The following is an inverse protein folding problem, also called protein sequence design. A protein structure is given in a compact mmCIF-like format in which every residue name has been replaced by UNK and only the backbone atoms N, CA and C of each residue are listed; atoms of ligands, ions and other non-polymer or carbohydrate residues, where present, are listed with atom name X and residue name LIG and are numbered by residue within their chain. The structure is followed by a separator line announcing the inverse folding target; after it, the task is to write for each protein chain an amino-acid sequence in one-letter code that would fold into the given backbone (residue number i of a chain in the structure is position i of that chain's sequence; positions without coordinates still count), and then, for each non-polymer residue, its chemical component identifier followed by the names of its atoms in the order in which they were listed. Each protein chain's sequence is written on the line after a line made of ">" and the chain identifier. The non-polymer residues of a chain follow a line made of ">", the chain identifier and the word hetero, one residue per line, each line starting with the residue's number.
data_IF_938895260274
#
_entry.id   IF_938895260274
#
_cell.length_a   1.000
_cell.length_b   1.000
_cell.length_c   1.000
_cell.angle_alpha   90.00
_cell.angle_beta   90.00
_cell.angle_gamma   90.00
#
_symmetry.space_group_name_H-M   'P 1'
#
loop_
_entity.id
_entity.type
_entity.pdbx_description
1 polymer ?
#
# COMPACT_ATOMS: atom_id res chain seq x y z
N UNK A 1 13.47 -39.55 12.86
CA UNK A 1 14.09 -38.36 14.08
C UNK A 1 12.75 -38.24 14.28
N UNK A 2 12.36 -38.01 15.55
CA UNK A 2 10.49 -37.50 15.66
C UNK A 2 10.62 -36.05 15.75
N UNK A 3 9.58 -35.81 14.98
CA UNK A 3 8.84 -34.27 14.48
C UNK A 3 9.57 -33.36 15.83
N UNK A 4 8.86 -33.90 17.30
CA UNK A 4 9.19 -32.88 18.02
C UNK A 4 10.83 -32.48 18.28
N UNK A 5 11.83 -33.23 17.74
CA UNK A 5 13.48 -33.21 17.69
C UNK A 5 13.00 -32.12 16.77
N UNK A 6 12.53 -32.13 15.71
CA UNK A 6 12.86 -30.94 14.47
C UNK A 6 12.51 -29.62 14.87
N UNK A 7 11.33 -29.58 15.13
CA UNK A 7 10.98 -28.60 15.81
C UNK A 7 11.65 -27.74 16.90
N UNK A 8 12.08 -28.77 17.94
CA UNK A 8 12.75 -27.95 18.74
C UNK A 8 14.12 -27.20 18.31
N UNK A 9 14.79 -28.22 17.41
CA UNK A 9 16.19 -27.85 16.79
C UNK A 9 15.95 -26.79 15.93
N UNK A 10 14.91 -26.36 14.84
CA UNK A 10 14.55 -25.19 14.08
C UNK A 10 13.73 -23.93 15.35
N UNK A 11 13.20 -24.11 16.34
CA UNK A 11 13.48 -23.19 17.02
C UNK A 11 14.47 -22.42 18.23
N UNK A 12 15.23 -23.52 18.39
CA UNK A 12 16.74 -23.43 18.78
C UNK A 12 17.76 -22.61 17.98
N UNK A 13 17.69 -22.54 16.56
CA UNK A 13 18.08 -22.23 15.35
C UNK A 13 18.29 -20.74 15.19
N UNK A 14 16.51 -20.52 15.35
CA UNK A 14 15.86 -19.32 14.93
C UNK A 14 16.28 -18.39 16.14
N UNK A 15 16.06 -18.66 17.28
CA UNK A 15 16.78 -18.13 18.75
C UNK A 15 18.18 -17.69 18.91
N UNK A 16 18.60 -18.86 18.26
CA UNK A 16 20.74 -18.50 18.08
C UNK A 16 20.78 -17.31 16.83
N UNK A 17 20.23 -17.26 16.09
CA UNK A 17 20.59 -16.84 14.68
C UNK A 17 19.90 -15.60 15.00
N UNK A 18 18.78 -14.96 15.71
CA UNK A 18 18.14 -13.88 15.88
C UNK A 18 18.91 -13.02 16.83
N UNK A 19 19.24 -13.66 17.99
CA UNK A 19 20.44 -12.72 18.94
C UNK A 19 21.49 -12.95 18.25
N UNK A 20 22.29 -13.23 17.56
CA UNK A 20 23.60 -13.25 16.83
C UNK A 20 23.56 -12.62 15.58
N UNK A 21 22.46 -12.35 15.22
CA UNK A 21 21.83 -11.12 14.03
C UNK A 21 22.14 -9.54 15.08
N UNK A 22 21.17 -9.58 15.87
CA UNK A 22 20.88 -8.19 16.35
C UNK A 22 22.84 -7.88 17.00
N UNK A 23 23.31 -8.79 17.38
CA UNK A 23 24.51 -8.39 18.20
C UNK A 23 25.44 -7.82 17.17
N UNK A 24 25.26 -8.31 15.50
CA UNK A 24 26.45 -7.84 14.83
C UNK A 24 26.07 -6.87 14.02
N UNK A 25 24.12 -6.32 13.90
CA UNK A 25 23.57 -5.22 13.65
C UNK A 25 23.84 -4.50 14.24
N UNK A 26 24.24 -4.33 15.89
CA UNK A 26 24.37 -3.42 17.19
C UNK A 26 25.79 -2.96 16.52
N UNK A 27 26.82 -4.33 16.31
CA UNK A 27 28.25 -3.73 15.85
C UNK A 27 28.48 -3.10 15.31
N UNK A 28 27.62 -3.50 14.01
CA UNK A 28 27.73 -2.38 12.23
C UNK A 28 27.38 -1.44 12.39
N UNK A 29 25.91 -1.26 13.16
CA UNK A 29 25.32 0.18 13.76
C UNK A 29 26.40 1.39 14.27
N UNK A 30 27.31 0.75 15.12
CA UNK A 30 28.25 1.72 16.10
C UNK A 30 29.38 2.09 14.98
N UNK A 31 30.01 1.08 14.28
CA UNK A 31 30.78 1.13 13.13
C UNK A 31 30.40 2.05 12.31
N UNK A 32 29.32 2.27 11.64
CA UNK A 32 28.86 2.86 10.45
C UNK A 32 28.24 4.12 10.84
N UNK A 33 27.87 4.78 12.52
CA UNK A 33 27.87 5.42 13.23
C UNK A 33 29.34 6.47 12.95
N UNK A 34 30.46 5.74 13.49
CA UNK A 34 31.38 6.31 13.91
C UNK A 34 32.55 6.39 12.63
N UNK A 35 31.97 6.19 10.82
CA UNK A 35 32.85 6.22 9.39
C UNK A 35 31.62 8.11 9.44
N UNK A 36 30.91 8.06 9.91
CA UNK A 36 29.85 9.25 9.52
C UNK A 36 28.69 8.55 8.48
N UNK A 37 28.74 7.10 8.06
CA UNK A 37 27.78 6.33 7.08
C UNK A 37 26.49 6.40 7.69
N UNK A 38 25.72 7.42 8.12
CA UNK A 38 24.50 7.66 8.61
C UNK A 38 22.97 6.85 8.00
N UNK A 39 23.14 6.61 6.54
CA UNK A 39 22.35 5.97 5.86
C UNK A 39 22.47 4.33 6.46
N UNK A 40 23.20 3.93 6.20
CA UNK A 40 23.48 1.95 6.17
C UNK A 40 23.18 2.17 8.13
N UNK A 41 23.66 2.73 8.59
CA UNK A 41 23.59 2.94 10.37
C UNK A 41 21.90 2.97 10.62
N UNK A 42 21.02 3.62 9.74
CA UNK A 42 19.69 3.63 10.20
C UNK A 42 19.44 2.40 9.13
N UNK A 43 19.27 2.04 8.53
CA UNK A 43 19.05 0.85 7.63
C UNK A 43 19.34 -0.72 8.89
N UNK A 44 20.59 -0.42 9.48
CA UNK A 44 20.77 -1.38 10.06
C UNK A 44 19.57 -1.55 11.40
N UNK A 45 20.05 -0.12 12.16
CA UNK A 45 18.84 -0.41 12.92
C UNK A 45 17.82 -0.46 12.51
N UNK A 46 16.55 -0.21 12.01
CA UNK A 46 15.34 -0.61 10.94
C UNK A 46 15.27 -2.01 11.20
N UNK A 47 16.51 -2.92 9.99
CA UNK A 47 16.43 -4.55 10.05
C UNK A 47 16.19 -5.01 11.87
N UNK A 48 17.04 -4.22 12.47
CA UNK A 48 17.47 -4.96 13.97
C UNK A 48 16.23 -4.46 15.19
N UNK A 49 15.41 -3.75 14.77
CA UNK A 49 14.04 -2.94 15.20
C UNK A 49 12.97 -4.29 14.59
N UNK A 50 13.39 -4.51 13.60
CA UNK A 50 12.02 -5.44 13.11
C UNK A 50 12.51 -6.57 13.59
N UNK A 51 13.53 -7.70 13.50
CA UNK A 51 14.26 -8.73 14.12
C UNK A 51 13.49 -8.65 15.86
N UNK A 52 13.61 -7.52 16.47
CA UNK A 52 13.33 -7.17 17.98
C UNK A 52 11.97 -7.00 17.85
N UNK A 53 11.40 -6.84 17.24
CA UNK A 53 9.62 -6.60 17.36
C UNK A 53 8.78 -7.70 18.31
N UNK A 54 8.83 -8.94 17.91
CA UNK A 54 8.54 -9.98 18.33
C UNK A 54 9.02 -10.27 19.78
N UNK A 55 10.17 -9.97 20.28
CA UNK A 55 10.71 -10.04 21.37
C UNK A 55 10.22 -9.70 22.29
N UNK A 56 10.77 -7.81 21.56
CA UNK A 56 10.11 -6.90 22.36
C UNK A 56 8.39 -6.92 22.80
N UNK A 57 7.34 -7.11 22.04
CA UNK A 57 6.23 -6.74 21.74
C UNK A 57 5.37 -8.20 23.08
N UNK A 58 6.24 -9.31 22.58
CA UNK A 58 5.75 -10.33 23.48
C UNK A 58 6.55 -11.15 24.93
N UNK A 59 7.60 -10.06 25.10
CA UNK A 59 8.16 -10.00 26.37
C UNK A 59 8.74 -11.27 26.34
N UNK A 60 8.88 -12.00 25.07
CA UNK A 60 9.80 -13.51 25.64
C UNK A 60 10.98 -13.17 24.41
N UNK A 61 12.14 -13.45 24.87
CA UNK A 61 13.39 -13.99 24.40
C UNK A 61 14.01 -14.68 23.24
N UNK A 62 12.45 -15.79 23.56
CA UNK A 62 12.62 -16.78 22.42
C UNK A 62 11.45 -16.86 21.14
N UNK A 63 10.91 -15.47 20.63
CA UNK A 63 10.02 -14.83 20.16
C UNK A 63 11.01 -14.35 18.80
N UNK A 64 11.34 -14.85 18.58
CA UNK A 64 12.48 -14.56 16.83
C UNK A 64 11.96 -14.96 15.46
N UNK A 65 12.12 -14.60 14.53
CA UNK A 65 11.95 -14.59 13.32
C UNK A 65 12.67 -15.82 12.62
N UNK A 66 12.22 -16.53 11.56
CA UNK A 66 12.95 -17.42 11.11
C UNK A 66 14.21 -17.58 10.54
N UNK A 67 15.14 -18.16 11.07
CA UNK A 67 16.50 -17.94 10.26
C UNK A 67 16.66 -17.37 9.13
N UNK A 68 16.11 -17.92 8.23
CA UNK A 68 16.67 -18.08 6.95
C UNK A 68 16.25 -16.86 6.68
N UNK A 69 15.08 -15.99 6.76
CA UNK A 69 14.65 -14.60 6.61
C UNK A 69 15.79 -13.62 7.39
N UNK A 70 16.06 -13.99 8.59
CA UNK A 70 17.19 -12.83 9.49
C UNK A 70 18.40 -13.10 8.44
N UNK A 71 18.64 -14.26 7.94
CA UNK A 71 20.04 -14.30 6.98
C UNK A 71 20.09 -13.28 5.58
N UNK A 72 18.87 -13.74 5.36
CA UNK A 72 18.37 -13.08 4.20
C UNK A 72 18.64 -11.70 3.83
N UNK A 73 17.92 -11.49 5.14
CA UNK A 73 17.87 -9.93 5.90
C UNK A 73 19.01 -8.94 5.72
N UNK A 74 20.06 -10.06 6.58
CA UNK A 74 20.79 -9.67 6.59
C UNK A 74 22.17 -9.59 5.80
N UNK A 75 22.51 -10.10 5.08
CA UNK A 75 23.50 -10.54 3.56
C UNK A 75 23.78 -9.37 2.91
N UNK A 76 22.84 -8.43 2.49
CA UNK A 76 23.22 -6.80 1.67
C UNK A 76 24.14 -5.72 2.73
N UNK A 77 24.02 -5.85 4.36
CA UNK A 77 24.01 -5.24 5.21
C UNK A 77 25.64 -5.86 5.29
N UNK A 78 25.67 -7.09 5.40
CA UNK A 78 27.16 -8.03 5.68
C UNK A 78 28.13 -7.46 4.90
N UNK A 79 27.52 -8.13 3.52
CA UNK A 79 28.05 -7.89 2.40
C UNK A 79 28.94 -6.44 2.10
N UNK A 80 28.12 -5.32 2.79
CA UNK A 80 28.59 -3.93 2.92
C UNK A 80 30.09 -3.50 3.69
N UNK A 81 29.46 -4.31 5.18
CA UNK A 81 30.54 -4.13 6.33
C UNK A 81 31.53 -4.70 6.16
N UNK A 82 31.18 -5.93 5.23
CA UNK A 82 33.05 -6.78 5.03
C UNK A 82 33.35 -6.10 4.18
N UNK A 83 32.82 -6.23 3.18
CA UNK A 83 33.56 -5.47 1.77
C UNK A 83 34.09 -4.60 1.39
N UNK A 84 33.50 -3.60 2.02
CA UNK A 84 33.45 -1.94 1.92
C UNK A 84 33.26 -1.67 0.35
N UNK A 85 32.39 -2.07 -0.35
CA UNK A 85 32.17 -2.15 -1.89
C UNK A 85 30.67 -2.14 -1.94
N UNK A 86 30.64 -0.92 -2.66
CA UNK A 86 28.74 -0.55 -2.99
C UNK A 86 28.47 -2.06 -3.90
N UNK A 87 27.51 -1.77 -4.05
CA UNK A 87 26.96 -3.34 -5.45
C UNK A 87 28.11 -2.50 -6.48
N UNK A 88 28.13 -3.45 -7.34
CA UNK A 88 27.79 -2.83 -8.89
C UNK A 88 26.55 -2.35 -9.63
N UNK A 89 25.91 -2.59 -9.33
CA UNK A 89 24.24 -2.53 -9.22
C UNK A 89 23.30 -2.29 -8.16
N UNK A 90 22.27 -1.36 -8.23
CA UNK A 90 21.53 -1.58 -6.98
C UNK A 90 20.41 -2.55 -6.86
N UNK A 91 20.22 -3.56 -7.63
CA UNK A 91 19.95 -4.75 -7.18
C UNK A 91 19.42 -5.18 -5.50
N UNK A 92 20.85 -5.86 -5.00
CA UNK A 92 20.90 -5.99 -4.07
C UNK A 92 20.43 -5.39 -3.30
N UNK A 93 20.74 -4.33 -2.88
CA UNK A 93 20.10 -3.25 -1.98
C UNK A 93 18.13 -3.12 -2.53
N UNK A 94 17.93 -3.45 -3.45
CA UNK A 94 16.11 -3.99 -3.52
C UNK A 94 15.77 -5.28 -3.22
N UNK A 95 16.75 -6.23 -3.20
CA UNK A 95 16.73 -7.45 -2.78
C UNK A 95 16.41 -7.53 -0.94
N UNK A 96 17.21 -6.42 -0.69
CA UNK A 96 17.23 -6.14 0.92
C UNK A 96 15.99 -5.76 1.15
N UNK A 97 15.48 -4.79 0.80
CA UNK A 97 14.15 -3.94 1.20
C UNK A 97 13.31 -4.97 1.06
N UNK A 98 12.95 -5.80 -0.03
CA UNK A 98 11.93 -7.08 -0.73
C UNK A 98 12.68 -7.67 0.41
N UNK A 99 13.73 -8.21 1.30
CA UNK A 99 13.86 -9.65 2.46
C UNK A 99 13.13 -8.95 3.45
N UNK A 100 13.30 -7.88 3.79
CA UNK A 100 12.68 -6.89 5.31
C UNK A 100 11.08 -6.98 4.89
N UNK A 101 10.41 -6.74 3.34
CA UNK A 101 8.78 -6.66 3.30
C UNK A 101 8.34 -8.07 3.50
N UNK A 102 9.29 -9.40 3.03
CA UNK A 102 9.20 -10.70 3.68
C UNK A 102 9.28 -11.03 4.74
N UNK A 103 10.17 -10.84 5.31
CA UNK A 103 10.28 -10.60 7.03
C UNK A 103 9.30 -9.96 7.99
N UNK A 104 8.83 -8.73 7.40
CA UNK A 104 7.88 -8.26 8.12
C UNK A 104 6.27 -8.67 7.79
N UNK A 105 6.39 -9.14 6.14
CA UNK A 105 4.71 -10.44 6.51
C UNK A 105 4.70 -11.64 6.98
N UNK A 106 5.80 -12.34 7.34
CA UNK A 106 5.67 -13.53 7.60
C UNK A 106 5.76 -13.52 9.65
N UNK A 107 6.01 -12.20 9.78
CA UNK A 107 6.17 -11.90 11.07
C UNK A 107 4.41 -11.67 11.89
N UNK A 108 3.97 -10.58 10.84
CA UNK A 108 2.19 -10.74 10.59
C UNK A 108 2.17 -11.77 11.20
N UNK A 109 1.87 -13.18 9.86
CA UNK A 109 1.81 -14.30 9.96
C UNK A 109 1.42 -15.17 11.02
N UNK A 110 2.78 -14.94 11.47
CA UNK A 110 3.57 -16.16 12.94
C UNK A 110 2.97 -15.41 13.70
N UNK A 111 3.06 -14.33 14.01
CA UNK A 111 2.63 -13.61 15.22
C UNK A 111 1.56 -13.04 15.51
N UNK A 112 0.71 -12.19 14.57
CA UNK A 112 -0.60 -11.62 14.87
C UNK A 112 -1.08 -12.66 14.36
N UNK A 113 -2.89 -12.73 14.58
CA UNK A 113 -4.07 -13.22 14.42
C UNK A 113 -4.16 -12.84 12.61
N UNK A 114 -3.45 -11.94 12.00
CA UNK A 114 -3.21 -12.36 10.60
C UNK A 114 -3.28 -13.33 9.96
N UNK A 115 -4.43 -14.14 9.09
CA UNK A 115 -4.55 -14.97 8.40
C UNK A 115 -4.21 -14.68 6.84
N UNK A 116 -3.52 -15.40 6.25
CA UNK A 116 -3.20 -14.72 4.73
C UNK A 116 -2.95 -16.54 3.56
N UNK A 117 -3.61 -16.55 2.56
CA UNK A 117 -3.20 -17.24 1.67
C UNK A 117 -2.21 -17.06 0.65
N UNK A 118 -1.36 -17.87 -0.01
CA UNK A 118 -0.54 -17.79 -0.83
C UNK A 118 -0.55 -16.24 -1.72
N UNK A 119 -1.22 -16.19 -2.66
CA UNK A 119 -1.80 -14.79 -3.60
C UNK A 119 -1.85 -13.48 -2.99
N UNK A 120 -2.52 -13.51 -1.55
CA UNK A 120 -2.66 -12.75 -0.17
C UNK A 120 -1.38 -12.03 0.15
N UNK A 121 -0.46 -13.51 0.47
CA UNK A 121 0.68 -12.82 0.85
C UNK A 121 1.67 -12.55 -0.07
N UNK A 122 1.76 -12.93 -0.99
CA UNK A 122 2.98 -12.53 -2.30
C UNK A 122 2.26 -10.73 -2.27
N UNK A 123 0.88 -10.65 -2.67
CA UNK A 123 0.75 -9.18 -2.96
C UNK A 123 0.89 -8.29 -1.74
N UNK A 124 0.88 -8.63 -0.39
CA UNK A 124 0.74 -7.96 0.86
C UNK A 124 2.98 -7.66 0.90
N UNK A 125 3.64 -8.59 0.37
CA UNK A 125 5.09 -8.05 0.12
C UNK A 125 5.16 -7.74 -0.66
N UNK A 126 4.89 -7.49 -2.08
CA UNK A 126 4.78 -6.41 -2.76
C UNK A 126 4.58 -5.22 -2.64
N UNK A 127 3.21 -5.19 -1.60
CA UNK A 127 2.49 -3.66 -1.13
C UNK A 127 3.73 -2.99 -0.05
N UNK A 128 4.13 -3.76 0.65
CA UNK A 128 5.33 -3.43 1.72
C UNK A 128 6.67 -3.12 1.07
N UNK A 129 7.19 -3.65 0.58
CA UNK A 129 8.23 -3.50 -0.26
C UNK A 129 8.18 -1.91 -1.27
N UNK A 130 7.19 -1.89 -1.78
CA UNK A 130 6.90 -0.44 -2.43
C UNK A 130 6.98 0.53 -1.52
N UNK A 131 6.22 0.62 -0.15
CA UNK A 131 5.88 1.65 0.69
C UNK A 131 6.54 1.92 1.44
N UNK A 132 8.35 0.91 1.74
CA UNK A 132 9.59 0.79 2.23
C UNK A 132 10.38 1.92 1.60
N UNK A 133 9.84 1.50 0.23
CA UNK A 133 11.48 2.14 -0.99
C UNK A 133 10.20 3.70 -0.56
N UNK A 134 9.18 3.66 -1.15
CA UNK A 134 8.51 5.23 -1.28
C UNK A 134 9.07 6.24 0.35
N UNK A 135 8.44 5.16 1.45
CA UNK A 135 9.24 5.96 3.00
C UNK A 135 10.41 6.05 2.83
N UNK A 136 11.38 5.56 2.35
CA UNK A 136 12.68 5.50 2.48
C UNK A 136 13.22 6.59 1.79
N UNK A 137 12.67 6.90 0.66
CA UNK A 137 12.61 8.53 -0.62
C UNK A 137 12.16 9.82 0.15
N UNK A 138 10.73 9.51 0.43
CA UNK A 138 10.43 10.62 1.84
C UNK A 138 11.05 11.07 2.20
N UNK A 139 11.89 10.09 3.36
CA UNK A 139 12.63 10.46 4.48
C UNK A 139 13.70 11.26 4.49
N UNK A 140 14.53 10.33 3.33
CA UNK A 140 15.76 11.07 2.46
C UNK A 140 15.68 12.66 1.86
N UNK A 141 14.61 12.89 1.08
CA UNK A 141 14.17 14.25 0.59
C UNK A 141 13.90 14.83 1.79
N UNK A 142 13.19 14.54 2.86
CA UNK A 142 13.10 15.38 3.89
C UNK A 142 13.73 16.08 4.51
N UNK A 143 14.68 15.27 4.51
CA UNK A 143 16.18 15.37 5.34
C UNK A 143 16.97 16.78 4.37
N UNK A 144 17.46 16.19 3.29
CA UNK A 144 17.55 17.23 2.16
C UNK A 144 17.08 18.78 2.57
N UNK A 145 16.12 18.76 2.35
CA UNK A 145 14.75 20.04 2.53
C UNK A 145 14.99 20.56 3.97
N UNK A 146 14.96 19.88 5.58
CA UNK A 146 15.16 19.97 6.18
C UNK A 146 16.84 20.70 7.14
N UNK A 147 17.97 19.70 6.78
CA UNK A 147 18.51 19.42 7.91
C UNK A 147 19.57 19.49 6.40
N UNK A 148 19.83 20.16 5.76
CA UNK A 148 20.77 19.95 4.22
C UNK A 148 21.16 18.99 3.76
N UNK A 149 21.06 18.14 3.88
CA UNK A 149 22.08 16.62 3.93
C UNK A 149 21.88 16.36 2.00
N UNK A 150 22.61 15.62 1.70
CA UNK A 150 22.54 15.37 0.24
C UNK A 150 22.39 14.00 0.15
N UNK A 151 21.22 13.07 0.27
CA UNK A 151 20.99 12.40 -0.02
C UNK A 151 20.49 11.91 -1.06
N UNK A 152 19.56 12.44 -1.79
CA UNK A 152 18.73 12.53 -2.85
C UNK A 152 19.06 13.82 -3.49
N UNK A 153 19.11 15.29 -3.12
CA UNK A 153 18.79 16.21 -3.59
C UNK A 153 20.63 16.52 -3.85
N UNK A 154 21.47 15.89 -4.67
CA UNK A 154 22.67 16.22 -4.80
C UNK A 154 23.20 17.17 -5.61
N UNK A 155 22.34 18.03 -6.47
CA UNK A 155 22.82 19.23 -7.06
C UNK A 155 22.74 18.83 -8.59
N UNK A 156 21.71 17.78 -9.07
CA UNK A 156 21.19 17.35 -10.32
C UNK A 156 20.35 17.99 -10.46
N UNK A 157 19.72 17.57 -11.92
CA UNK A 157 18.14 18.55 -12.33
C UNK A 157 16.83 17.60 -11.57
N UNK A 158 15.69 18.20 -11.01
CA UNK A 158 14.81 17.59 -10.39
C UNK A 158 14.61 16.63 -11.36
N UNK A 159 14.17 16.46 -13.04
CA UNK A 159 14.02 15.55 -13.23
C UNK A 159 15.06 14.49 -13.79
N UNK A 160 16.37 14.49 -13.44
CA UNK A 160 17.44 13.44 -13.60
C UNK A 160 17.23 13.00 -12.38
N UNK A 161 16.84 13.55 -11.33
CA UNK A 161 16.72 12.86 -9.67
C UNK A 161 15.42 11.79 -9.42
N UNK A 162 14.26 12.61 -10.01
CA UNK A 162 13.05 12.07 -10.20
C UNK A 162 13.12 10.56 -10.88
N UNK A 163 13.90 10.89 -12.25
CA UNK A 163 13.83 9.20 -13.10
C UNK A 163 14.64 8.33 -12.55
N UNK A 164 16.16 8.83 -11.79
CA UNK A 164 16.47 7.53 -10.78
C UNK A 164 15.31 7.10 -9.49
N UNK A 165 14.71 7.80 -8.56
CA UNK A 165 13.87 7.59 -8.18
C UNK A 165 12.78 6.31 -8.42
N UNK A 166 12.78 6.97 -9.68
CA UNK A 166 11.01 6.05 -10.33
C UNK A 166 12.14 4.63 -10.61
N UNK A 167 12.94 4.74 -11.18
CA UNK A 167 13.88 3.52 -11.68
C UNK A 167 14.14 2.60 -10.25
N UNK A 168 14.31 3.21 -9.08
CA UNK A 168 14.51 2.96 -8.03
C UNK A 168 13.16 1.95 -7.59
N UNK A 169 11.80 2.66 -8.09
CA UNK A 169 10.28 2.13 -7.24
C UNK A 169 10.04 0.90 -7.91
N UNK A 170 10.56 1.25 -9.59
CA UNK A 170 10.19 0.04 -10.10
C UNK A 170 11.54 -1.60 -10.25
N UNK A 171 12.15 -1.09 -10.01
CA UNK A 171 13.30 -2.06 -9.22
C UNK A 171 12.79 -3.09 -8.11
N UNK A 172 12.76 -1.98 -7.08
CA UNK A 172 11.83 -2.41 -5.86
C UNK A 172 10.35 -3.23 -5.88
N UNK A 173 10.00 -2.71 -7.15
CA UNK A 173 8.73 -3.69 -7.30
C UNK A 173 8.63 -4.86 -7.95
N UNK A 174 9.74 -5.02 -8.67
CA UNK A 174 10.27 -6.13 -9.58
C UNK A 174 10.67 -6.91 -8.67
N UNK A 175 11.90 -6.77 -7.48
CA UNK A 175 12.26 -7.17 -6.23
C UNK A 175 10.92 -7.58 -5.59
N UNK A 176 9.89 -6.80 -4.89
CA UNK A 176 9.34 -7.48 -4.13
C UNK A 176 8.13 -8.48 -4.91
N UNK A 177 7.76 -8.55 -6.00
CA UNK A 177 7.63 -9.52 -6.74
C UNK A 177 8.51 -10.57 -6.67
N UNK A 178 9.39 -10.63 -7.19
CA UNK A 178 11.02 -11.69 -6.71
C UNK A 178 10.73 -12.27 -5.44
N UNK A 179 10.63 -11.53 -4.35
CA UNK A 179 10.56 -11.89 -2.78
C UNK A 179 9.32 -12.90 -2.63
N UNK A 180 8.14 -12.30 -3.05
CA UNK A 180 6.59 -13.36 -2.82
C UNK A 180 6.92 -14.19 -3.76
N UNK A 181 7.18 -14.23 -4.42
CA UNK A 181 7.35 -16.09 -5.52
C UNK A 181 8.49 -16.79 -4.38
N UNK A 182 9.39 -16.02 -4.61
CA UNK A 182 10.68 -17.08 -3.23
C UNK A 182 10.11 -17.41 -1.96
N UNK A 183 8.99 -16.45 -1.09
CA UNK A 183 8.52 -17.04 -0.29
C UNK A 183 7.61 -17.88 -0.44
N UNK A 184 6.30 -17.94 -1.44
CA UNK A 184 5.81 -19.07 -1.70
C UNK A 184 6.60 -20.33 -2.17
N UNK A 185 7.77 -20.36 -2.81
CA UNK A 185 8.73 -21.49 -2.75
C UNK A 185 9.00 -22.03 -1.14
N UNK A 186 9.18 -20.86 -0.33
CA UNK A 186 9.84 -21.12 0.99
C UNK A 186 8.66 -21.83 1.85
N UNK A 187 7.57 -21.48 1.82
CA UNK A 187 6.53 -22.29 2.35
C UNK A 187 6.18 -23.07 1.69
N UNK A 188 6.21 -23.59 0.83
CA UNK A 188 5.65 -24.77 -0.09
C UNK A 188 7.11 -25.79 0.53
N UNK A 189 8.09 -25.61 0.88
CA UNK A 189 9.02 -26.40 1.10
C UNK A 189 8.80 -26.89 2.55
N UNK A 190 8.32 -26.03 3.17
CA UNK A 190 8.34 -26.45 4.83
C UNK A 190 6.72 -27.26 4.93
N UNK A 191 5.78 -26.93 4.15
CA UNK A 191 4.63 -27.68 4.06
C UNK A 191 4.50 -29.29 3.57
N UNK A 192 5.54 -29.14 2.32
CA UNK A 192 6.10 -30.67 1.83
C UNK A 192 6.68 -31.15 2.79
N UNK A 193 7.60 -30.90 3.79
CA UNK A 193 8.02 -31.61 4.91
C UNK A 193 7.22 -32.26 5.93
N UNK A 194 6.01 -31.35 6.13
CA UNK A 194 5.00 -31.76 6.96
C UNK A 194 3.81 -32.65 6.39
N UNK A 195 4.21 -33.36 5.46
CA UNK A 195 2.84 -34.16 5.14
C UNK A 195 1.88 -34.94 5.97
N UNK A 196 1.20 -33.50 7.13
CA UNK A 196 -0.06 -34.38 7.84
C UNK A 196 -0.15 -33.24 8.76
N UNK A 197 -0.42 -32.01 8.46
CA UNK A 197 -1.24 -30.99 8.93
C UNK A 197 -2.19 -30.46 8.17
N UNK A 198 -3.69 -31.46 8.51
CA UNK A 198 -4.68 -31.03 7.91
C UNK A 198 -5.06 -30.57 9.57
N UNK A 199 -5.15 -29.42 10.10
CA UNK A 199 -5.60 -28.58 10.55
C UNK A 199 -7.02 -28.50 10.64
N UNK A 200 -7.54 -29.26 11.16
CA UNK A 200 -9.39 -29.30 11.58
C UNK A 200 -9.81 -28.51 12.46
N UNK A 201 -9.90 -26.89 12.19
CA UNK A 201 -10.79 -26.09 12.75
C UNK A 201 -11.57 -26.56 14.14
N UNK A 202 -11.83 -26.57 15.46
CA UNK A 202 -12.91 -26.40 16.01
C UNK A 202 -13.98 -25.52 15.43
N UNK A 203 -15.59 -26.25 15.04
CA UNK A 203 -16.46 -25.22 14.90
C UNK A 203 -16.24 -24.12 15.49
N UNK A 204 -16.96 -23.24 14.84
CA UNK A 204 -17.37 -21.98 15.52
C UNK A 204 -18.37 -22.32 16.53
N UNK A 205 -18.35 -22.29 18.08
CA UNK A 205 -19.10 -22.65 18.97
C UNK A 205 -20.24 -22.40 18.63
N UNK A 206 -21.12 -22.91 18.23
CA UNK A 206 -23.01 -22.80 17.80
C UNK A 206 -23.48 -23.14 19.12
N UNK A 207 -22.67 -23.01 20.27
CA UNK A 207 -23.47 -22.93 21.35
C UNK A 207 -23.34 -20.98 22.40
N UNK A 208 -23.23 -20.68 21.35
CA UNK A 208 -23.44 -19.10 21.05
C UNK A 208 -25.30 -18.81 21.16
N UNK A 209 -26.14 -18.99 22.12
CA UNK A 209 -27.40 -18.72 21.73
C UNK A 209 -27.53 -17.25 21.33
N UNK A 210 -28.11 -17.58 19.98
CA UNK A 210 -28.37 -16.26 18.74
C UNK A 210 -29.66 -15.54 19.50
N UNK A 211 -29.57 -15.14 21.44
CA UNK A 211 -30.66 -15.05 21.93
C UNK A 211 -30.51 -13.64 22.73
N UNK A 212 -29.74 -13.27 23.36
CA UNK A 212 -29.48 -12.08 24.63
C UNK A 212 -28.70 -10.83 24.17
N UNK A 213 -27.83 -10.91 22.96
CA UNK A 213 -27.14 -9.67 23.14
C UNK A 213 -27.50 -8.21 22.14
N UNK A 214 -28.76 -8.89 21.30
CA UNK A 214 -29.63 -7.48 20.57
C UNK A 214 -29.99 -6.38 21.66
N UNK A 215 -29.86 -5.96 22.25
CA UNK A 215 -29.60 -4.75 23.47
C UNK A 215 -29.09 -3.59 23.15
N UNK A 216 -29.32 -3.11 21.99
CA UNK A 216 -29.05 -1.58 21.60
C UNK A 216 -27.98 -0.92 22.08
N UNK A 217 -26.66 -1.09 21.06
CA UNK A 217 -26.48 -0.16 20.89
C UNK A 217 -26.46 1.29 19.99
N UNK A 218 -27.51 1.74 20.81
CA UNK A 218 -28.68 2.45 19.44
C UNK A 218 -27.37 4.48 19.58
N UNK A 219 -26.69 4.11 20.11
CA UNK A 219 -25.46 5.74 20.50
C UNK A 219 -24.84 5.60 19.06
N UNK A 220 -24.36 4.50 18.35
CA UNK A 220 -23.25 4.72 17.31
C UNK A 220 -23.72 5.01 15.92
N UNK A 221 -24.86 4.55 15.41
CA UNK A 221 -25.72 4.65 14.39
C UNK A 221 -26.47 5.73 14.44
N UNK A 222 -26.34 6.20 15.72
CA UNK A 222 -27.07 7.78 16.14
C UNK A 222 -26.13 9.11 15.62
N UNK A 223 -25.15 8.60 15.94
CA UNK A 223 -23.94 9.68 15.98
C UNK A 223 -23.38 9.61 14.39
N UNK A 224 -23.10 8.86 13.51
CA UNK A 224 -23.35 8.42 12.00
C UNK A 224 -24.45 9.14 11.62
N UNK A 225 -25.51 9.30 11.87
CA UNK A 225 -26.90 10.25 11.22
C UNK A 225 -26.75 11.67 11.41
N UNK A 226 -25.95 11.72 12.72
CA UNK A 226 -26.14 13.49 13.06
C UNK A 226 -25.01 14.17 12.49
N UNK A 227 -24.15 13.51 11.93
CA UNK A 227 -23.15 14.50 11.24
C UNK A 227 -23.51 14.50 9.05
N UNK A 228 -24.34 13.86 8.93
CA UNK A 228 -25.58 13.34 8.05
C UNK A 228 -26.12 15.37 7.95
N UNK A 229 -26.81 15.02 8.55
CA UNK A 229 -27.51 16.42 9.15
C UNK A 229 -26.57 17.73 9.36
N UNK A 230 -25.56 18.11 9.26
CA UNK A 230 -24.89 18.90 9.28
C UNK A 230 -24.21 19.97 8.34
N UNK A 231 -24.62 19.12 6.83
CA UNK A 231 -24.05 19.56 6.08
C UNK A 231 -25.25 19.63 5.18
N UNK A 232 -26.33 19.74 5.44
CA UNK A 232 -27.33 19.18 4.97
C UNK A 232 -27.72 19.40 2.60
N UNK A 233 -27.26 19.16 2.22
CA UNK A 233 -27.24 18.91 0.46
C UNK A 233 -28.48 17.77 0.35
N UNK A 234 -29.74 17.90 -0.50
CA UNK A 234 -30.14 16.88 -0.31
C UNK A 234 -29.76 16.11 -1.32
N UNK A 235 -29.95 14.13 -1.35
CA UNK A 235 -29.06 13.96 -2.13
C UNK A 235 -29.91 14.13 -3.81
N UNK A 236 -30.82 14.85 -4.05
CA UNK A 236 -31.24 15.52 -5.47
C UNK A 236 -30.10 16.24 -5.81
N UNK A 237 -29.68 17.13 -5.08
CA UNK A 237 -28.36 18.03 -4.97
C UNK A 237 -27.43 17.60 -5.41
N UNK A 238 -26.99 16.61 -4.40
CA UNK A 238 -25.74 16.13 -4.96
C UNK A 238 -25.56 15.58 -6.34
N UNK A 239 -26.69 14.43 -6.66
CA UNK A 239 -26.75 13.88 -8.09
C UNK A 239 -26.88 14.98 -9.01
N UNK A 240 -27.49 16.06 -8.66
CA UNK A 240 -27.28 17.62 -9.81
C UNK A 240 -26.36 17.78 -9.69
N UNK A 241 -25.14 18.22 -8.78
CA UNK A 241 -23.68 18.34 -8.53
C UNK A 241 -22.97 17.20 -9.45
N UNK A 242 -23.07 16.21 -9.07
CA UNK A 242 -22.44 15.15 -10.54
C UNK A 242 -22.51 15.13 -11.42
N UNK A 243 -23.91 14.96 -11.95
CA UNK A 243 -24.32 15.82 -13.47
C UNK A 243 -23.63 17.02 -13.73
N UNK A 244 -23.67 18.10 -13.26
CA UNK A 244 -23.12 19.03 -13.45
C UNK A 244 -21.57 19.27 -13.37
N UNK A 245 -20.78 18.66 -12.69
CA UNK A 245 -19.70 17.87 -13.11
C UNK A 245 -19.29 17.08 -14.30
N UNK A 246 -19.86 16.16 -14.30
CA UNK A 246 -20.04 15.42 -15.23
C UNK A 246 -19.79 15.59 -17.09
N UNK A 247 -21.02 17.32 -16.69
CA UNK A 247 -21.45 17.89 -17.81
C UNK A 247 -19.73 18.89 -18.25
N UNK A 248 -19.66 19.73 -17.34
CA UNK A 248 -18.16 20.16 -17.34
C UNK A 248 -16.84 19.32 -17.87
N UNK A 249 -17.09 18.27 -17.59
CA UNK A 249 -15.73 16.94 -17.83
C UNK A 249 -16.48 16.29 -19.40
N UNK A 250 -17.10 16.65 -19.95
CA UNK A 250 -17.91 16.57 -21.24
C UNK A 250 -16.98 17.67 -21.92
N UNK A 251 -17.49 19.07 -21.58
CA UNK A 251 -16.86 19.98 -21.98
C UNK A 251 -15.74 20.35 -22.29
N UNK A 252 -14.74 19.86 -21.03
CA UNK A 252 -12.95 20.17 -21.64
C UNK A 252 -12.60 18.71 -22.43
N UNK A 253 -13.33 17.47 -22.47
CA UNK A 253 -13.10 16.63 -23.74
C UNK A 253 -13.09 17.56 -25.27
N UNK A 254 -14.72 17.72 -25.23
CA UNK A 254 -15.10 18.75 -26.53
C UNK A 254 -13.62 19.90 -26.45
N UNK A 255 -13.57 20.35 -25.64
CA UNK A 255 -12.49 21.67 -25.88
C UNK A 255 -11.15 21.00 -26.25
N UNK A 256 -10.98 20.25 -25.66
CA UNK A 256 -8.86 19.43 -25.80
C UNK A 256 -9.23 18.84 -27.03
N UNK A 257 -10.34 18.52 -27.65
CA UNK A 257 -10.15 17.87 -28.95
C UNK A 257 -10.11 19.02 -29.73
N UNK A 258 -10.62 19.62 -29.45
CA UNK A 258 -11.07 21.17 -30.26
C UNK A 258 -9.57 21.54 -30.49
N UNK A 259 -8.90 21.68 -29.58
CA UNK A 259 -7.37 22.38 -29.55
C UNK A 259 -5.88 21.38 -29.58
N UNK A 260 -6.87 20.01 -30.21
CA UNK A 260 -5.86 18.50 -30.60
C UNK A 260 -4.54 18.84 -29.35
N UNK A 261 -5.41 18.93 -28.26
CA UNK A 261 -4.75 18.26 -26.91
C UNK A 261 -5.05 17.13 -26.44
N UNK A 262 -3.82 16.71 -26.73
CA UNK A 262 -3.79 14.45 -26.75
C UNK A 262 -4.01 14.81 -24.78
N UNK A 263 -3.31 15.43 -24.30
CA UNK A 263 -3.01 14.78 -22.69
C UNK A 263 -4.67 15.72 -22.06
N UNK A 264 -5.04 16.56 -22.43
CA UNK A 264 -6.75 17.32 -22.04
C UNK A 264 -7.67 16.18 -22.57
N UNK A 265 -7.38 15.60 -23.49
CA UNK A 265 -8.40 14.89 -23.81
C UNK A 265 -8.58 13.49 -23.50
N UNK A 266 -7.28 12.62 -23.35
CA UNK A 266 -6.96 11.54 -22.62
C UNK A 266 -7.89 11.53 -21.42
N UNK A 267 -6.97 12.76 -20.51
CA UNK A 267 -7.51 12.80 -18.85
C UNK A 267 -8.69 13.19 -18.51
N UNK A 268 -9.45 13.72 -19.51
CA UNK A 268 -11.07 13.72 -19.42
C UNK A 268 -12.02 12.94 -19.90
N UNK A 269 -11.55 12.01 -20.95
CA UNK A 269 -12.05 10.60 -21.40
C UNK A 269 -11.92 9.90 -20.39
N UNK A 270 -10.58 9.61 -19.70
CA UNK A 270 -10.52 8.64 -18.50
C UNK A 270 -11.29 8.99 -17.22
N UNK A 271 -11.18 10.38 -16.43
CA UNK A 271 -12.23 10.40 -15.84
C UNK A 271 -13.42 10.55 -15.70
N UNK A 272 -14.46 10.98 -16.82
CA UNK A 272 -15.65 11.17 -17.50
C UNK A 272 -16.09 9.18 -17.49
N UNK A 273 -15.28 8.39 -17.88
CA UNK A 273 -15.42 7.11 -17.80
C UNK A 273 -15.19 6.49 -16.31
N UNK A 274 -14.77 7.15 -15.47
CA UNK A 274 -14.47 6.84 -14.00
C UNK A 274 -15.91 7.32 -13.24
N UNK A 275 -16.19 8.26 -14.13
CA UNK A 275 -17.86 8.63 -13.06
C UNK A 275 -18.78 7.93 -13.68
N UNK A 276 -18.84 7.39 -14.32
CA UNK A 276 -19.88 5.86 -14.87
C UNK A 276 -19.63 4.81 -14.07
N UNK A 277 -18.87 4.44 -13.46
CA UNK A 277 -18.60 3.45 -12.45
C UNK A 277 -20.02 3.05 -11.81
N UNK A 278 -20.15 4.39 -10.24
CA UNK A 278 -21.46 4.17 -10.08
C UNK A 278 -22.39 3.47 -10.77
N UNK A 279 -23.13 4.19 -11.84
CA UNK A 279 -24.05 3.49 -12.97
C UNK A 279 -24.10 2.11 -13.38
N UNK A 280 -22.66 2.08 -13.23
CA UNK A 280 -22.66 0.65 -14.13
C UNK A 280 -23.00 -0.05 -12.90
N UNK A 281 -22.40 -0.01 -11.88
CA UNK A 281 -22.53 -0.96 -10.96
C UNK A 281 -23.92 -1.44 -10.54
N UNK A 282 -24.62 -0.25 -10.38
CA UNK A 282 -26.17 -0.33 -9.99
C UNK A 282 -27.07 -0.98 -11.21
N UNK A 283 -26.56 -0.87 -12.62
CA UNK A 283 -27.04 -1.11 -13.88
C UNK A 283 -27.00 -3.05 -13.69
N UNK A 284 -25.63 -3.44 -13.59
CA UNK A 284 -25.31 -4.82 -14.40
C UNK A 284 -24.96 -5.41 -13.60
N UNK A 285 -24.94 -4.78 -11.52
CA UNK A 285 -24.66 -5.36 -10.20
C UNK A 285 -25.67 -5.25 -8.90
N UNK A 286 -26.50 -4.30 -9.73
CA UNK A 286 -27.75 -4.37 -8.47
C UNK A 286 -27.43 -3.18 -7.48
N UNK A 287 -26.12 -2.62 -7.49
CA UNK A 287 -25.39 -2.15 -6.12
C UNK A 287 -25.95 -0.48 -6.34
N UNK A 288 -26.45 -0.10 -5.62
CA UNK A 288 -26.99 1.34 -5.55
C UNK A 288 -25.90 1.90 -4.24
N UNK A 289 -24.82 3.19 -4.67
CA UNK A 289 -24.05 4.13 -3.84
C UNK A 289 -24.79 5.29 -3.41
N UNK A 290 -24.64 5.48 -2.28
CA UNK A 290 -25.03 6.91 -1.85
C UNK A 290 -24.65 7.73 -2.64
N UNK A 291 -26.02 8.65 -2.20
CA UNK A 291 -25.44 10.06 -3.37
C UNK A 291 -24.43 11.12 -2.70
N UNK A 292 -23.71 10.81 -1.84
CA UNK A 292 -22.74 11.51 -1.16
C UNK A 292 -21.13 11.41 -1.84
N UNK A 293 -21.30 9.54 -1.90
CA UNK A 293 -20.18 8.73 -2.32
C UNK A 293 -19.68 9.12 -3.74
N UNK A 294 -21.07 8.75 -4.53
CA UNK A 294 -20.84 9.36 -5.62
C UNK A 294 -20.35 10.71 -5.95
N UNK A 295 -20.75 12.22 -5.45
CA UNK A 295 -20.45 13.11 -5.05
C UNK A 295 -18.76 12.98 -5.06
N UNK A 296 -18.40 12.67 -4.34
CA UNK A 296 -16.98 12.69 -3.51
C UNK A 296 -16.13 11.75 -4.39
N UNK A 297 -16.65 10.89 -5.31
CA UNK A 297 -15.77 10.07 -5.73
C UNK A 297 -15.68 11.03 -7.24
N UNK A 298 -16.70 11.57 -7.52
CA UNK A 298 -16.97 12.64 -8.95
C UNK A 298 -16.26 13.82 -8.71
N UNK A 299 -15.93 14.40 -7.46
CA UNK A 299 -15.33 15.66 -7.16
C UNK A 299 -13.66 15.07 -7.08
N UNK A 300 -13.47 14.24 -6.69
CA UNK A 300 -11.75 13.59 -6.80
C UNK A 300 -11.36 13.78 -8.00
N UNK A 301 -12.12 13.16 -9.08
CA UNK A 301 -11.83 12.44 -10.52
C UNK A 301 -12.18 13.92 -11.05
N UNK A 302 -12.96 14.96 -11.16
CA UNK A 302 -13.34 16.35 -11.84
C UNK A 302 -12.44 17.41 -11.13
N UNK A 303 -11.84 17.32 -9.80
CA UNK A 303 -10.60 18.31 -9.62
C UNK A 303 -9.37 17.83 -10.20
N UNK A 304 -9.21 16.73 -9.99
CA UNK A 304 -7.80 16.38 -10.83
C UNK A 304 -7.98 16.73 -12.21
N UNK A 305 -9.42 16.13 -13.41
CA UNK A 305 -9.17 16.94 -14.37
C UNK A 305 -8.92 18.42 -14.99
N UNK A 306 -9.55 18.96 -14.20
CA UNK A 306 -9.56 20.76 -13.79
C UNK A 306 -7.74 20.62 -14.02
N UNK A 307 -7.35 20.26 -13.30
CA UNK A 307 -5.63 20.29 -12.98
C UNK A 307 -4.88 19.95 -14.02
N UNK A 308 -5.21 18.48 -14.48
CA UNK A 308 -4.56 18.30 -15.94
C UNK A 308 -4.85 19.83 -16.90
N UNK A 309 -6.20 20.15 -17.23
CA UNK A 309 -6.15 21.02 -17.87
C UNK A 309 -5.80 22.32 -17.68
N UNK A 310 -5.05 22.87 -16.64
CA UNK A 310 -4.04 23.82 -16.46
C UNK A 310 -4.15 24.66 -15.15
N UNK A 311 -4.62 23.76 -14.33
CA UNK A 311 -4.53 24.33 -12.46
C UNK A 311 -3.54 23.88 -11.98
N UNK A 312 -2.29 23.32 -12.30
CA UNK A 312 -1.48 22.43 -11.62
C UNK A 312 -0.70 23.35 -11.96
N UNK A 313 -0.38 24.02 -12.70
CA UNK A 313 0.60 24.90 -13.43
C UNK A 313 0.33 26.69 -12.76
N UNK A 314 -1.00 26.64 -12.38
CA UNK A 314 -1.46 28.50 -12.10
C UNK A 314 -1.73 28.53 -10.24
N UNK A 315 -1.88 26.94 -9.62
CA UNK A 315 -2.23 27.22 -8.33
C UNK A 315 -1.24 26.20 -7.90
N UNK A 316 0.09 26.75 -7.20
CA UNK A 316 0.94 25.58 -6.27
C UNK A 316 0.90 24.46 -5.48
N UNK A 317 -0.44 24.66 -4.91
CA UNK A 317 -1.07 23.20 -3.91
C UNK A 317 -2.54 23.00 -4.30
N UNK A 318 -2.63 22.92 -5.45
CA UNK A 318 -3.60 22.31 -6.33
C UNK A 318 -4.07 21.08 -6.25
N UNK A 319 -2.92 20.82 -7.11
CA UNK A 319 -2.22 19.29 -7.77
C UNK A 319 -1.87 18.21 -6.15
N UNK A 320 -1.28 18.66 -5.37
CA UNK A 320 -1.11 17.96 -4.19
C UNK A 320 -2.60 18.16 -2.84
N UNK A 321 -2.85 19.06 -3.45
CA UNK A 321 -4.62 18.62 -2.48
C UNK A 321 -5.34 17.57 -3.21
N UNK A 322 -5.66 17.65 -4.67
CA UNK A 322 -6.21 17.03 -5.43
C UNK A 322 -5.60 15.04 -5.22
N UNK A 323 -4.47 14.95 -4.74
CA UNK A 323 -3.81 13.91 -4.91
C UNK A 323 -4.26 13.32 -3.09
N UNK A 324 -4.38 14.34 -2.37
CA UNK A 324 -4.54 13.80 -0.69
C UNK A 324 -6.03 13.58 -1.28
N UNK A 325 -7.14 13.74 -2.39
CA UNK A 325 -8.60 13.62 -1.73
C UNK A 325 -8.51 12.67 -2.65
N UNK A 326 -7.62 12.40 -3.90
CA UNK A 326 -7.70 11.36 -4.72
C UNK A 326 -7.63 10.15 -3.80
N UNK A 327 -6.22 10.42 -3.06
CA UNK A 327 -6.41 8.98 -1.83
C UNK A 327 -7.03 9.00 -1.11
N UNK A 328 -7.96 9.61 -0.67
CA UNK A 328 -9.23 9.23 0.03
C UNK A 328 -10.37 8.48 -0.71
N UNK A 329 -10.47 8.47 -2.17
CA UNK A 329 -11.00 7.41 -2.40
C UNK A 329 -10.07 6.31 -2.66
N UNK A 330 -8.92 6.24 -3.28
CA UNK A 330 -8.56 4.76 -3.44
C UNK A 330 -8.22 4.47 -1.88
N UNK A 331 -8.52 5.10 -0.50
CA UNK A 331 -8.36 4.05 0.63
C UNK A 331 -9.75 3.92 0.84
N UNK A 332 -11.32 4.06 -0.01
CA UNK A 332 -12.38 3.56 0.46
C UNK A 332 -12.36 2.05 -0.36
N UNK A 333 -11.72 2.29 -1.29
CA UNK A 333 -11.58 1.35 -2.66
C UNK A 333 -10.55 0.01 -1.83
N UNK A 334 -9.38 0.62 -1.18
CA UNK A 334 -8.80 -0.01 -0.79
C UNK A 334 -9.70 -1.24 0.40
N UNK A 335 -10.22 -0.02 1.73
CA UNK A 335 -11.19 -0.86 2.49
C UNK A 335 -11.84 -1.89 1.50
N UNK A 336 -12.83 -1.26 1.08
CA UNK A 336 -13.81 -1.92 -0.05
C UNK A 336 -13.45 -3.70 -0.02
N UNK A 337 -12.41 -3.57 -0.96
CA UNK A 337 -11.21 -5.16 -1.30
C UNK A 337 -10.96 -5.64 0.20
N UNK A 338 -10.03 -5.05 1.37
CA UNK A 338 -9.66 -5.86 2.14
C UNK A 338 -11.14 -6.47 3.15
N UNK A 339 -12.27 -5.53 2.77
CA UNK A 339 -13.17 -5.95 3.29
C UNK A 339 -14.03 -7.60 3.07
N UNK A 340 -14.13 -7.41 1.35
CA UNK A 340 -14.83 -8.41 0.35
C UNK A 340 -13.52 -9.65 0.66
N UNK A 341 -12.38 -9.58 0.61
CA UNK A 341 -11.29 -10.67 1.02
C UNK A 341 -11.69 -10.77 2.59
N UNK A 342 -11.98 -10.49 3.06
CA UNK A 342 -12.11 -10.96 4.75
C UNK A 342 -13.52 -11.56 4.70
N UNK A 343 -14.40 -11.22 4.50
CA UNK A 343 -15.66 -11.83 4.66
C UNK A 343 -15.91 -13.29 3.61
N UNK A 344 -15.35 -13.10 2.58
CA UNK A 344 -15.33 -13.83 1.49
C UNK A 344 -14.39 -14.88 1.43
N UNK A 345 -12.98 -14.98 1.82
CA UNK A 345 -12.19 -15.95 1.90
C UNK A 345 -11.49 -16.41 2.87
N UNK A 346 -12.30 -17.92 3.19
CA UNK A 346 -12.19 -18.34 4.14
C UNK A 346 -10.42 -18.17 5.20
N UNK A 347 -9.82 -18.20 4.23
CA UNK A 347 -8.35 -18.49 4.32
C UNK A 347 -7.47 -17.00 4.97
N UNK A 348 -8.50 -15.74 4.96
CA UNK A 348 -7.80 -14.53 5.06
C UNK A 348 -8.47 -13.87 6.45
N UNK A 349 -7.68 -13.53 7.11
CA UNK A 349 -8.34 -12.95 8.43
C UNK A 349 -7.27 -11.74 8.94
N UNK A 350 -7.79 -10.64 8.44
CA UNK A 350 -7.32 -9.43 8.88
C UNK A 350 -8.02 -8.61 9.90
N UNK A 351 -7.49 -8.97 11.67
CA UNK A 351 -8.05 -8.40 12.86
C UNK A 351 -8.26 -6.93 12.70
N UNK A 352 -9.32 -6.03 13.25
CA UNK A 352 -10.14 -4.77 13.28
C UNK A 352 -8.58 -3.76 13.55
N UNK A 353 -7.80 -3.87 14.40
CA UNK A 353 -7.13 -3.19 15.02
C UNK A 353 -6.27 -3.27 14.19
N UNK A 354 -5.45 -3.86 12.89
CA UNK A 354 -4.61 -3.79 11.76
C UNK A 354 -5.21 -2.91 10.10
N UNK A 355 -6.32 -3.50 10.36
CA UNK A 355 -7.56 -2.40 8.89
C UNK A 355 -6.74 -1.17 8.73
N UNK A 356 -6.45 -0.35 9.72
CA UNK A 356 -6.25 0.97 9.26
C UNK A 356 -4.62 1.27 9.19
N UNK A 357 -3.70 0.03 9.43
CA UNK A 357 -2.37 -0.24 8.76
C UNK A 357 -2.28 -0.37 7.75
N UNK A 358 -3.22 -1.65 7.07
CA UNK A 358 -3.62 -2.41 5.49
C UNK A 358 -4.38 -0.97 4.81
N UNK A 359 -4.61 -0.42 5.37
CA UNK A 359 -5.73 0.51 4.29
C UNK A 359 -4.23 1.90 3.98
N UNK A 360 -3.73 2.14 5.17
CA UNK A 360 -2.72 3.07 4.87
C UNK A 360 -1.72 2.29 3.94
N UNK A 361 -0.93 1.43 4.26
CA UNK A 361 0.12 0.70 3.33
C UNK A 361 -0.94 0.25 2.23
N UNK A 362 -1.59 0.06 2.18
CA UNK A 362 -2.38 0.32 0.31
C UNK A 362 -2.11 1.29 -0.13
N UNK A 363 -2.94 2.82 0.25
CA UNK A 363 -2.39 3.85 0.00
C UNK A 363 -1.44 4.56 -0.66
N UNK A 364 -0.27 3.99 0.01
CA UNK A 364 0.78 5.08 -0.05
C UNK A 364 1.25 3.95 -1.04
N UNK A 365 1.45 2.67 -1.09
CA UNK A 365 1.98 1.83 -2.22
C UNK A 365 1.00 2.06 -3.57
N UNK A 366 0.05 2.25 -3.17
CA UNK A 366 -1.04 2.39 -3.96
C UNK A 366 0.23 3.95 -5.18
N UNK A 367 0.10 5.08 -4.39
CA UNK A 367 0.20 6.41 -4.44
C UNK A 367 1.88 6.09 -5.40
N UNK A 368 2.63 4.86 -4.68
CA UNK A 368 4.24 5.11 -5.54
C UNK A 368 3.48 4.12 -6.31
N UNK A 369 2.78 3.22 -6.94
CA UNK A 369 2.74 2.26 -7.92
C UNK A 369 1.90 3.71 -8.99
N UNK A 370 1.74 4.77 -8.55
CA UNK A 370 1.06 5.61 -9.54
C UNK A 370 1.98 6.19 -10.22
N UNK A 371 3.14 6.83 -9.50
CA UNK A 371 4.40 7.95 -10.01
C UNK A 371 4.90 6.63 -11.04
N UNK A 372 4.71 5.30 -10.63
CA UNK A 372 5.62 4.76 -11.42
C UNK A 372 4.97 4.69 -12.94
N UNK A 373 3.54 4.42 -12.78
CA UNK A 373 2.46 4.20 -14.58
C UNK A 373 2.56 5.74 -14.97
N UNK A 374 2.59 6.74 -14.50
CA UNK A 374 3.27 7.89 -14.75
C UNK A 374 4.37 7.78 -15.64
N UNK A 375 5.35 7.49 -15.11
CA UNK A 375 6.90 7.46 -15.46
C UNK A 375 6.78 6.61 -16.74
N UNK A 376 6.47 5.68 -16.35
CA UNK A 376 6.30 4.37 -17.30
C UNK A 376 5.11 4.81 -18.80
N UNK A 377 4.73 5.70 -18.62
CA UNK A 377 3.77 6.19 -19.84
C UNK A 377 4.22 7.68 -20.72
N UNK A 378 5.07 8.24 -19.90
CA UNK A 378 5.97 9.28 -20.39
C UNK A 378 6.98 9.07 -20.45
N UNK A 379 7.69 7.66 -20.18
CA UNK A 379 8.97 7.03 -21.31
C UNK A 379 8.47 6.50 -22.56
N UNK A 380 7.21 5.95 -22.83
CA UNK A 380 6.58 5.05 -23.78
C UNK A 380 6.45 6.16 -24.68
N UNK A 381 5.69 7.49 -24.25
CA UNK A 381 5.27 8.47 -25.11
C UNK A 381 6.62 8.91 -26.00
N UNK A 382 7.96 9.57 -25.40
CA UNK A 382 8.64 9.92 -25.34
C UNK A 382 9.74 8.68 -26.76
N UNK A 383 9.27 7.30 -26.37
CA UNK A 383 9.60 6.41 -27.27
C UNK A 383 8.86 6.27 -28.90
N UNK A 384 8.15 6.83 -28.31
CA UNK A 384 6.97 6.47 -29.63
C UNK A 384 6.72 7.76 -30.61
N UNK A 385 7.68 9.46 -29.48
CA UNK A 385 7.56 9.97 -30.32
C UNK A 385 6.47 11.37 -30.82
N UNK A 386 5.39 10.31 -29.40
CA UNK A 386 4.14 11.16 -29.14
C UNK A 386 4.27 11.80 -28.25
N UNK A 387 3.30 12.97 -27.46
CA UNK A 387 2.97 13.61 -26.25
C UNK A 387 2.49 12.92 -25.26
N UNK A 388 3.20 13.26 -24.03
CA UNK A 388 2.56 12.57 -23.17
C UNK A 388 1.37 12.80 -22.30
N UNK A 389 0.77 11.79 -22.25
CA UNK A 389 -0.77 11.77 -21.85
C UNK A 389 -0.82 11.91 -19.95
N UNK A 390 0.12 11.79 -19.23
CA UNK A 390 0.46 11.84 -18.14
C UNK A 390 1.95 12.69 -17.93
N UNK A 391 1.95 13.90 -17.42
CA UNK A 391 3.30 14.79 -17.41
C UNK A 391 3.59 14.34 -15.98
N UNK A 392 5.15 13.66 -16.13
CA UNK A 392 5.76 13.86 -15.03
C UNK A 392 6.29 15.03 -14.38
N UNK A 393 6.38 15.73 -13.15
CA UNK A 393 6.91 16.37 -13.06
C UNK A 393 8.34 16.08 -12.16
N UNK A 394 8.70 16.87 -11.50
CA UNK A 394 10.36 16.75 -10.56
C UNK A 394 9.90 15.91 -9.55
N UNK A 395 11.41 15.37 -8.73
CA UNK A 395 11.44 15.22 -7.91
C UNK A 395 10.53 15.56 -6.25
N UNK A 396 10.37 16.96 -6.38
CA UNK A 396 9.49 17.08 -5.21
C UNK A 396 8.17 17.44 -5.86
N UNK A 397 7.72 17.65 -6.78
CA UNK A 397 6.33 16.80 -7.03
C UNK A 397 5.93 15.74 -6.59
N UNK A 398 6.76 14.55 -7.09
CA UNK A 398 6.63 12.70 -6.69
C UNK A 398 6.63 12.63 -4.93
N UNK A 399 7.60 13.22 -4.69
CA UNK A 399 7.45 13.12 -3.10
C UNK A 399 6.70 14.01 -2.48
N UNK A 400 6.12 14.92 -3.31
CA UNK A 400 5.11 15.77 -2.40
C UNK A 400 3.54 15.44 -2.64
N UNK A 401 3.19 14.29 -3.53
CA UNK A 401 2.31 13.51 -3.79
C UNK A 401 1.93 12.43 -2.89
N UNK A 402 3.43 11.91 -2.98
CA UNK A 402 3.34 10.80 -1.47
C UNK A 402 3.07 11.06 -0.15
N UNK A 403 3.35 12.42 0.38
CA UNK A 403 3.17 12.84 1.52
C UNK A 403 1.18 13.12 1.08
N UNK A 404 0.94 13.71 0.22
CA UNK A 404 -0.13 14.32 0.72
C UNK A 404 -1.32 12.93 0.66
N UNK A 405 -0.73 11.84 -0.43
CA UNK A 405 -1.52 10.85 -0.30
C UNK A 405 -1.65 10.66 0.76
N UNK A 406 -0.34 10.17 1.99
CA UNK A 406 0.13 9.66 3.10
C UNK A 406 -1.46 10.51 3.55
N UNK A 407 -1.42 11.71 4.05
CA UNK A 407 -2.10 12.81 4.55
C UNK A 407 -3.85 12.53 4.43
N UNK A 408 -3.71 12.05 2.88
CA UNK A 408 -5.03 11.65 2.28
C UNK A 408 -5.92 10.32 3.28
N UNK A 409 -4.52 9.49 3.26
CA UNK A 409 -5.13 8.22 3.92
C UNK A 409 -5.23 8.10 5.06
N UNK A 410 -4.70 9.09 5.95
CA UNK A 410 -4.61 8.44 7.79
C UNK A 410 -5.92 10.06 7.72
N UNK A 411 -5.93 11.06 7.03
CA UNK A 411 -7.86 11.11 7.45
C UNK A 411 -8.73 10.06 7.11
N UNK A 412 -9.19 8.99 6.02
CA UNK A 412 -9.93 8.40 5.85
C UNK A 412 -9.43 7.13 7.07
N UNK A 413 -8.58 7.17 7.44
CA UNK A 413 -8.32 5.86 8.94
C UNK A 413 -8.66 6.71 9.72
N UNK A 414 -8.61 7.77 10.10
CA UNK A 414 -9.14 8.43 11.62
C UNK A 414 -10.61 8.46 11.13
N UNK A 415 -11.16 9.17 10.36
CA UNK A 415 -12.52 9.16 10.69
C UNK A 415 -13.48 8.37 9.75
N UNK A 416 -13.13 7.38 8.79
CA UNK A 416 -13.88 6.45 7.93
C UNK A 416 -14.50 5.41 8.55
N UNK A 417 -13.86 5.04 10.31
CA UNK A 417 -14.70 3.87 10.55
C UNK A 417 -16.39 4.56 10.12
N UNK A 418 -16.82 5.62 10.46
CA UNK A 418 -18.31 6.28 10.69
C UNK A 418 -18.80 5.98 8.60
N UNK A 419 -18.13 5.93 7.31
CA UNK A 419 -18.66 6.17 6.52
C UNK A 419 -18.26 5.35 5.03
N UNK A 420 -17.45 4.41 5.49
CA UNK A 420 -17.26 3.29 4.77
C UNK A 420 -17.85 1.94 5.17
N UNK A 421 -18.69 1.57 5.64
CA UNK A 421 -18.66 0.31 6.14
C UNK A 421 -20.00 -0.35 5.48
N UNK A 422 -21.42 0.62 4.84
CA UNK A 422 -22.35 0.34 4.28
C UNK A 422 -21.84 0.02 2.70
N UNK A 423 -20.73 0.92 1.86
CA UNK A 423 -20.13 0.34 0.80
C UNK A 423 -19.19 -0.59 0.19
N UNK A 424 -18.11 -0.77 1.78
CA UNK A 424 -17.32 -1.86 1.70
C UNK A 424 -18.02 -3.40 1.89
N UNK A 425 -18.62 -3.38 2.32
CA UNK A 425 -19.85 -4.71 1.68
C UNK A 425 -20.58 -4.88 1.04
N UNK A 426 -20.87 -3.89 0.16
CA UNK A 426 -21.59 -3.70 -1.41
C UNK A 426 -20.51 -4.62 -2.23
N UNK A 427 -19.53 -3.91 -2.07
CA UNK A 427 -18.17 -3.82 -3.36
C UNK A 427 -17.75 -4.92 -2.89
N UNK A 428 -17.77 -5.48 -1.46
CA UNK A 428 -16.91 -6.79 -1.27
C UNK A 428 -17.33 -7.98 -1.54
N UNK A 429 -19.11 -7.76 -1.62
CA UNK A 429 -19.76 -9.16 -2.06
C UNK A 429 -19.50 -9.10 -3.67
N UNK A 430 -19.65 -8.20 -4.76
CA UNK A 430 -19.13 -8.08 -5.94
C UNK A 430 -17.88 -8.61 -6.62
N UNK A 431 -16.63 -7.92 -6.30
CA UNK A 431 -15.39 -8.06 -6.35
C UNK A 431 -14.95 -10.00 -6.03
N UNK A 432 -15.52 -10.32 -5.29
CA UNK A 432 -15.66 -11.77 -5.18
C UNK A 432 -16.48 -12.96 -5.88
N UNK A 433 -17.98 -12.68 -6.26
CA UNK A 433 -18.74 -12.93 -6.68
C UNK A 433 -18.12 -13.05 -8.41
N UNK A 434 -17.38 -12.59 -9.02
CA UNK A 434 -16.40 -12.41 -10.33
C UNK A 434 -14.90 -13.60 -9.87
N UNK A 435 -14.77 -13.59 -8.86
CA UNK A 435 -13.48 -14.40 -8.88
C UNK A 435 -13.84 -16.48 -8.54
N UNK A 436 -15.59 -16.29 -8.01
CA UNK A 436 -15.67 -17.66 -7.91
C UNK A 436 -16.11 -17.98 -9.32
N UNK A 437 -16.71 -17.28 -9.94
CA UNK A 437 -17.33 -17.67 -11.08
C UNK A 437 -16.45 -17.86 -12.44
N UNK A 438 -15.24 -17.39 -12.26
CA UNK A 438 -14.55 -17.51 -12.87
C UNK A 438 -13.02 -19.15 -12.14
N UNK A 439 -13.55 -19.52 -11.43
CA UNK A 439 -12.91 -20.42 -10.70
C UNK A 439 -13.55 -21.89 -10.98
N UNK A 440 -15.01 -21.94 -11.72
CA UNK A 440 -15.93 -23.00 -12.03
C UNK A 440 -16.20 -22.45 -13.47
N UNK A 441 -15.34 -22.16 -14.21
CA UNK A 441 -15.27 -22.25 -15.91
C UNK A 441 -13.85 -23.16 -16.33
#
# INVERSE_FOLDING_TARGET
>A
MDQLSALLASRKRDVLTGWTAVAVLALTTVETVLDGAFDWAFVALVVAVVILTPAVVFRDRRAMPPWELVVLALAPLLWQAVLGQTFRTEIPTYLAVAALALLASTELHQFTSVRMNRPFAIVLVVLITLAVAGVWNVLQWTADVFFGTTFVLDGRSQDAINADVLVEFVSASCAGIGAGVLFDRFVRSRDAESNNRSYVPPEPNSDRTDGDDLESGTDDASDARRLRDRLSISPRRQHQASRGMQLVLAGILLWGLYARDLEVVANAAVMLAITSVPAILRREYGLSMDAGLVLWLTAAVFLHALGSAGLYSQIPLFDRVTHALSATVVAAGGYAVFRAVHVHVERIYIPPKLMSAFILLFVFAAGVAWEILEFALDQSAAALGIQAVLIQYGIDDTIGDLIFNALGALVVTIWGAVYLTDLSESIADLVVAQFVENDHS
#
